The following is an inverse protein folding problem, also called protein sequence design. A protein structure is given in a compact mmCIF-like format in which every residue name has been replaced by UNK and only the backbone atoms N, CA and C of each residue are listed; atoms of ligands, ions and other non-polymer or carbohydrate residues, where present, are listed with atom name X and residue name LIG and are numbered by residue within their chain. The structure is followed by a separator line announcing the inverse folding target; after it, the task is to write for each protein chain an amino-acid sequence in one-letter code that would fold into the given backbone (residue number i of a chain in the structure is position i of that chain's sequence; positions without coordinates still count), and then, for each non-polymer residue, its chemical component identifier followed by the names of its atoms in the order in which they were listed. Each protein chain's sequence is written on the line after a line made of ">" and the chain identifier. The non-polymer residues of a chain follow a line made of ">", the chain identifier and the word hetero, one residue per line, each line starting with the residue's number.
data_IF_964206119821
#
_entry.id   IF_964206119821
#
_cell.length_a   1.000
_cell.length_b   1.000
_cell.length_c   1.000
_cell.angle_alpha   90.00
_cell.angle_beta   90.00
_cell.angle_gamma   90.00
#
_symmetry.space_group_name_H-M   'P 1'
#
loop_
_entity.id
_entity.type
_entity.pdbx_description
1 polymer ?
#
# COMPACT_ATOMS: atom_id res chain seq x y z
N UNK A 1 21.92 17.44 27.40
CA UNK A 1 20.77 17.66 27.00
C UNK A 1 20.38 18.75 25.71
N UNK A 2 20.03 18.63 24.41
CA UNK A 2 19.19 19.81 23.99
C UNK A 2 17.81 20.19 24.49
N UNK A 3 17.40 21.44 24.19
CA UNK A 3 16.16 21.83 24.84
C UNK A 3 15.98 22.30 23.32
N UNK A 4 14.44 21.52 23.32
CA UNK A 4 13.76 22.03 22.54
C UNK A 4 12.44 22.58 22.56
N UNK A 5 11.59 23.72 21.84
CA UNK A 5 10.61 24.28 22.30
C UNK A 5 9.46 23.93 21.21
N UNK A 6 8.67 23.66 21.87
CA UNK A 6 7.34 23.14 21.03
C UNK A 6 5.97 23.76 21.44
N UNK A 7 5.11 23.99 20.26
CA UNK A 7 3.88 24.32 20.53
C UNK A 7 3.13 23.17 21.57
N UNK A 8 2.26 23.17 22.33
CA UNK A 8 1.44 22.55 23.24
C UNK A 8 0.11 22.23 22.23
N UNK A 9 -0.34 21.22 21.88
CA UNK A 9 -1.54 20.76 21.54
C UNK A 9 -2.93 21.60 22.53
N UNK A 10 -4.15 22.09 21.74
CA UNK A 10 -5.39 22.68 22.37
C UNK A 10 -5.65 22.06 24.07
N UNK A 11 -4.98 20.73 24.14
CA UNK A 11 -5.33 20.70 25.83
C UNK A 11 -4.11 20.48 26.36
N UNK A 12 -2.87 20.88 26.00
CA UNK A 12 -1.95 21.30 26.63
C UNK A 12 -1.33 19.61 27.27
N UNK A 13 -1.62 18.45 26.46
CA UNK A 13 -1.32 17.16 27.20
C UNK A 13 0.15 16.99 25.87
N UNK A 14 0.16 17.54 24.74
CA UNK A 14 0.89 16.92 23.84
C UNK A 14 1.58 17.59 23.02
N UNK A 15 2.91 17.90 22.38
CA UNK A 15 2.92 19.03 21.64
C UNK A 15 2.19 18.96 20.09
N UNK A 16 1.97 20.14 19.51
CA UNK A 16 1.23 20.31 18.26
C UNK A 16 1.83 19.32 16.96
N UNK A 17 0.59 18.80 16.57
CA UNK A 17 0.83 17.89 15.65
C UNK A 17 1.74 18.47 14.12
N UNK A 18 1.34 19.66 14.29
CA UNK A 18 1.17 20.49 12.92
C UNK A 18 2.35 21.97 12.87
N UNK A 19 2.86 21.75 13.81
CA UNK A 19 4.11 22.45 14.62
C UNK A 19 5.45 21.95 15.44
N UNK A 20 6.73 21.98 14.45
CA UNK A 20 7.81 21.24 14.42
C UNK A 20 8.32 21.78 15.83
N UNK A 21 9.17 21.19 16.04
CA UNK A 21 10.11 21.62 17.87
C UNK A 21 10.96 22.60 16.63
N UNK A 22 11.51 23.69 17.62
CA UNK A 22 12.62 24.50 17.28
C UNK A 22 13.77 24.59 18.66
N UNK A 23 14.73 25.41 18.01
CA UNK A 23 15.41 25.27 18.85
C UNK A 23 15.92 26.88 19.64
N UNK A 24 15.30 27.99 19.34
CA UNK A 24 15.28 28.99 19.50
C UNK A 24 13.41 29.26 20.45
N UNK A 25 13.60 30.01 21.76
CA UNK A 25 12.17 30.03 22.47
C UNK A 25 11.50 31.19 21.61
N UNK A 26 9.82 31.43 21.90
CA UNK A 26 9.23 31.75 21.17
C UNK A 26 7.81 31.94 22.26
N UNK A 27 6.69 33.16 21.74
CA UNK A 27 5.47 33.13 22.53
C UNK A 27 4.38 31.94 22.43
N UNK A 28 4.54 31.24 23.61
CA UNK A 28 3.05 30.34 23.21
C UNK A 28 4.29 28.94 23.04
N UNK A 29 5.64 28.72 23.06
CA UNK A 29 6.26 27.36 23.18
C UNK A 29 6.47 27.21 24.41
N UNK A 30 6.63 25.73 24.56
CA UNK A 30 6.97 24.85 25.91
C UNK A 30 8.14 24.89 25.66
N UNK A 31 8.88 24.95 26.96
CA UNK A 31 10.70 24.25 26.00
C UNK A 31 10.87 22.80 27.29
N UNK A 32 11.57 21.76 26.39
CA UNK A 32 11.55 20.35 26.48
C UNK A 32 12.87 19.86 26.68
N UNK A 33 13.58 19.14 27.52
CA UNK A 33 14.67 18.10 27.85
C UNK A 33 14.66 17.05 27.37
N UNK A 34 15.60 17.05 26.06
CA UNK A 34 15.50 15.81 24.96
C UNK A 34 16.71 15.19 25.60
N UNK A 35 16.92 13.82 25.99
CA UNK A 35 18.09 12.60 26.05
C UNK A 35 18.88 13.01 24.50
N UNK A 36 20.06 13.29 25.04
CA UNK A 36 20.78 13.06 23.35
C UNK A 36 20.55 11.49 22.55
N UNK A 37 20.23 10.39 23.13
CA UNK A 37 20.16 9.05 22.51
C UNK A 37 18.95 9.05 22.07
N UNK A 38 17.59 9.97 22.35
CA UNK A 38 16.32 10.31 21.30
C UNK A 38 16.26 11.37 20.95
N UNK A 39 17.20 12.02 20.42
CA UNK A 39 16.76 13.19 19.87
C UNK A 39 16.22 12.87 18.21
N UNK A 40 16.86 11.74 17.79
CA UNK A 40 16.55 11.35 16.27
C UNK A 40 14.93 10.66 16.21
N UNK A 41 14.30 10.26 17.74
CA UNK A 41 12.68 9.72 17.67
C UNK A 41 11.65 10.70 17.92
N UNK A 42 12.54 11.83 18.89
CA UNK A 42 12.02 12.92 19.48
C UNK A 42 11.36 13.73 18.06
N UNK A 43 12.56 13.71 16.53
CA UNK A 43 12.40 15.14 15.93
C UNK A 43 11.86 14.43 15.03
N UNK A 44 11.31 12.94 15.00
CA UNK A 44 10.56 12.17 13.75
C UNK A 44 8.62 12.52 14.89
N UNK A 45 8.53 12.39 16.19
CA UNK A 45 7.75 11.74 16.97
C UNK A 45 7.27 12.38 17.93
N UNK A 46 7.73 13.75 17.76
CA UNK A 46 7.21 14.77 18.84
C UNK A 46 6.09 15.09 19.53
N UNK A 47 5.22 14.56 18.29
CA UNK A 47 3.57 14.87 18.79
C UNK A 47 3.26 13.72 19.44
N UNK A 48 3.69 13.35 20.01
CA UNK A 48 3.42 11.69 20.53
C UNK A 48 3.75 11.42 21.82
N UNK A 49 4.59 12.69 22.12
CA UNK A 49 5.70 12.58 23.21
C UNK A 49 4.55 13.42 24.47
N UNK A 50 4.26 12.59 25.50
CA UNK A 50 3.49 13.51 26.65
C UNK A 50 4.06 14.49 27.42
N UNK A 51 3.54 15.66 27.65
CA UNK A 51 4.00 16.29 28.76
C UNK A 51 4.09 15.71 30.05
N UNK A 52 4.74 15.48 30.76
CA UNK A 52 4.44 15.81 32.45
C UNK A 52 3.85 16.87 33.35
N UNK A 53 2.87 16.25 33.73
CA UNK A 53 2.26 17.18 34.70
C UNK A 53 2.53 18.37 35.67
N UNK A 54 3.99 17.91 36.07
CA UNK A 54 4.57 18.88 37.22
C UNK A 54 5.03 19.85 36.58
N UNK A 55 4.74 20.80 35.78
CA UNK A 55 5.42 21.66 35.05
C UNK A 55 6.64 21.37 34.59
N UNK A 56 7.42 20.42 34.72
CA UNK A 56 8.69 20.07 34.74
C UNK A 56 9.01 20.36 32.98
N UNK A 57 10.34 20.58 32.60
CA UNK A 57 10.52 20.57 30.83
C UNK A 57 10.64 19.15 30.73
N UNK A 58 10.34 17.68 30.93
CA UNK A 58 10.16 16.47 30.46
C UNK A 58 9.06 16.12 29.96
N UNK A 59 9.59 15.39 28.93
CA UNK A 59 8.31 14.61 28.03
C UNK A 59 8.72 12.53 28.76
N UNK A 60 6.96 12.12 28.35
CA UNK A 60 7.18 10.49 28.18
C UNK A 60 7.25 10.56 26.29
N UNK A 61 8.25 9.87 26.51
CA UNK A 61 7.70 9.39 25.27
C UNK A 61 6.64 7.90 25.31
N UNK A 62 6.09 7.86 23.65
CA UNK A 62 5.14 6.84 23.94
C UNK A 62 5.81 5.09 24.26
N UNK A 63 5.07 3.98 25.10
CA UNK A 63 5.72 3.31 25.43
C UNK A 63 5.92 2.09 23.54
N UNK A 64 6.08 2.52 22.84
CA UNK A 64 5.84 1.63 21.22
C UNK A 64 6.55 2.61 19.96
N UNK A 65 7.47 3.33 20.55
CA UNK A 65 8.52 4.09 19.41
C UNK A 65 9.00 2.78 18.32
N UNK A 66 8.81 2.75 17.05
CA UNK A 66 9.68 1.77 16.57
C UNK A 66 10.96 1.94 16.21
N UNK A 67 11.73 0.41 16.26
CA UNK A 67 13.29 0.39 16.16
C UNK A 67 14.25 1.10 15.33
N UNK A 68 14.90 2.49 15.24
CA UNK A 68 15.12 3.07 14.13
C UNK A 68 16.56 2.64 14.04
N UNK A 69 17.25 1.55 14.94
CA UNK A 69 18.27 0.65 13.98
C UNK A 69 18.59 0.41 12.85
N UNK A 70 19.85 0.54 12.45
CA UNK A 70 20.12 0.39 11.22
C UNK A 70 19.62 -0.80 11.04
N UNK A 71 19.79 -2.41 11.41
CA UNK A 71 19.95 -3.56 10.98
C UNK A 71 18.23 -4.06 10.97
N UNK A 72 17.15 -3.12 12.31
CA UNK A 72 15.90 -3.37 12.10
C UNK A 72 15.35 -2.67 10.91
N UNK A 73 15.43 -1.27 10.54
CA UNK A 73 15.50 -0.96 9.48
C UNK A 73 15.86 -1.51 8.11
N UNK A 74 16.63 -2.06 8.20
CA UNK A 74 17.60 -2.89 7.02
C UNK A 74 16.49 -4.35 6.43
N UNK A 75 16.06 -5.14 8.21
CA UNK A 75 15.45 -6.09 8.60
C UNK A 75 14.29 -5.96 7.17
N UNK A 76 13.35 -4.73 7.69
CA UNK A 76 12.30 -4.17 6.78
C UNK A 76 12.49 -4.09 5.31
N UNK A 77 13.44 -3.28 5.12
CA UNK A 77 13.55 -2.60 3.74
C UNK A 77 13.86 -4.72 3.09
N UNK A 78 14.46 -5.58 3.57
CA UNK A 78 14.29 -6.82 2.65
C UNK A 78 13.36 -7.75 3.00
N UNK A 79 12.23 -7.53 3.72
CA UNK A 79 11.14 -8.15 3.81
C UNK A 79 10.01 -8.06 2.71
N UNK A 80 10.01 -5.99 2.96
CA UNK A 80 9.46 -5.20 1.47
C UNK A 80 10.03 -6.14 0.06
N UNK A 81 10.92 -6.20 0.05
CA UNK A 81 12.04 -6.28 -1.55
C UNK A 81 11.14 -7.73 -1.67
N UNK A 82 11.56 -8.95 -0.67
CA UNK A 82 10.43 -9.78 -1.06
C UNK A 82 9.22 -9.89 -1.28
N UNK A 83 8.52 -9.17 -0.44
CA UNK A 83 7.02 -8.97 -0.94
C UNK A 83 6.83 -8.36 -2.11
N UNK A 84 7.45 -7.42 -2.78
CA UNK A 84 7.25 -7.59 -3.98
C UNK A 84 7.72 -8.29 -5.06
N UNK A 85 9.25 -8.99 -4.86
CA UNK A 85 9.04 -10.08 -5.42
C UNK A 85 8.06 -10.79 -6.01
N UNK A 86 7.97 -11.56 -4.87
CA UNK A 86 6.36 -12.16 -4.98
C UNK A 86 5.56 -11.44 -5.89
N UNK A 87 4.87 -10.56 -5.40
CA UNK A 87 3.70 -10.32 -5.81
C UNK A 87 4.29 -9.82 -7.42
N UNK A 88 5.54 -9.58 -7.99
CA UNK A 88 6.05 -9.51 -9.51
C UNK A 88 5.62 -10.90 -9.99
N UNK A 89 5.67 -11.94 -9.53
CA UNK A 89 6.18 -13.39 -9.86
C UNK A 89 4.36 -14.10 -9.65
N UNK A 90 3.77 -13.18 -9.09
CA UNK A 90 2.47 -13.37 -9.05
C UNK A 90 1.32 -13.11 -10.44
N UNK A 91 1.85 -11.50 -10.35
CA UNK A 91 1.28 -11.10 -11.88
C UNK A 91 1.77 -11.44 -12.95
N UNK A 92 2.72 -11.82 -12.75
CA UNK A 92 3.60 -12.62 -14.35
C UNK A 92 2.67 -13.66 -14.45
N UNK A 93 2.26 -14.68 -13.35
CA UNK A 93 1.65 -16.07 -13.99
C UNK A 93 -0.13 -15.54 -14.61
N UNK A 94 -0.73 -14.17 -13.66
CA UNK A 94 -1.69 -14.44 -13.72
C UNK A 94 -2.04 -13.25 -15.43
N UNK A 95 -1.27 -13.14 -15.98
CA UNK A 95 -0.76 -12.47 -17.10
C UNK A 95 -0.88 -13.29 -18.02
N UNK A 96 -0.27 -14.46 -17.87
CA UNK A 96 0.07 -15.70 -18.76
C UNK A 96 -1.22 -16.02 -18.86
N UNK A 97 -2.09 -16.61 -17.35
CA UNK A 97 -3.21 -17.66 -17.87
C UNK A 97 -4.00 -16.43 -18.22
N UNK A 98 -4.02 -15.13 -18.30
CA UNK A 98 -5.12 -14.09 -19.02
C UNK A 98 -4.97 -14.33 -20.25
N UNK A 99 -3.69 -14.66 -20.98
CA UNK A 99 -3.20 -14.84 -22.61
C UNK A 99 -3.68 -15.71 -22.93
N UNK A 100 -3.14 -17.09 -22.29
CA UNK A 100 -3.72 -18.35 -22.53
C UNK A 100 -5.38 -18.73 -22.42
N UNK A 101 -5.73 -17.83 -21.49
CA UNK A 101 -7.57 -18.11 -21.75
C UNK A 101 -8.22 -17.31 -22.65
N UNK A 102 -7.46 -16.39 -23.19
CA UNK A 102 -8.75 -15.48 -24.29
C UNK A 102 -7.64 -16.66 -25.48
N UNK A 103 -6.84 -17.05 -25.43
CA UNK A 103 -6.01 -17.96 -26.92
C UNK A 103 -7.13 -19.22 -27.63
N UNK A 104 -7.69 -19.54 -26.24
CA UNK A 104 -8.49 -20.59 -26.25
C UNK A 104 -9.71 -20.13 -26.49
N UNK A 105 -10.33 -19.09 -26.08
CA UNK A 105 -11.53 -18.78 -26.53
C UNK A 105 -11.90 -18.42 -27.83
N UNK A 106 -10.35 -17.44 -28.23
CA UNK A 106 -10.98 -17.24 -29.82
C UNK A 106 -10.60 -18.56 -30.50
N UNK A 107 -9.68 -19.79 -30.11
CA UNK A 107 -9.88 -21.49 -30.78
C UNK A 107 -11.13 -21.74 -30.67
N UNK A 108 -11.78 -21.67 -29.71
CA UNK A 108 -13.11 -22.43 -29.45
C UNK A 108 -13.77 -21.37 -30.36
N UNK A 109 -13.72 -20.12 -30.34
CA UNK A 109 -14.96 -19.42 -31.70
C UNK A 109 -14.90 -19.77 -32.69
N UNK A 110 -13.81 -20.01 -33.03
CA UNK A 110 -13.55 -20.09 -34.55
C UNK A 110 -14.10 -21.76 -34.78
N UNK A 111 -14.16 -22.98 -34.12
CA UNK A 111 -14.52 -24.46 -34.01
C UNK A 111 -15.71 -24.01 -33.83
N UNK A 112 -16.50 -23.30 -33.35
CA UNK A 112 -18.19 -23.35 -33.35
C UNK A 112 -18.68 -22.61 -34.61
N UNK A 113 -18.19 -21.55 -35.05
CA UNK A 113 -18.07 -21.02 -36.25
C UNK A 113 -18.38 -21.76 -37.44
N UNK A 114 -17.06 -22.83 -37.50
CA UNK A 114 -17.26 -23.52 -38.71
C UNK A 114 -17.88 -25.09 -38.61
N UNK A 115 -18.39 -25.03 -37.43
CA UNK A 115 -19.48 -26.03 -37.38
C UNK A 115 -21.12 -25.46 -38.01
N UNK A 116 -20.52 -24.40 -37.30
CA UNK A 116 -22.65 -23.85 -37.55
C UNK A 116 -22.27 -23.48 -39.18
N UNK A 117 -21.39 -23.25 -39.91
CA UNK A 117 -21.28 -23.04 -41.27
C UNK A 117 -21.66 -24.42 -42.30
N UNK A 118 -20.71 -25.25 -41.58
CA UNK A 118 -20.98 -26.73 -42.04
C UNK A 118 -22.47 -27.16 -41.77
N UNK A 119 -23.15 -26.95 -40.72
CA UNK A 119 -24.34 -27.42 -40.29
C UNK A 119 -25.40 -26.49 -40.97
N UNK A 120 -24.87 -25.37 -41.26
CA UNK A 120 -26.41 -24.31 -42.14
C UNK A 120 -26.27 -25.01 -43.79
N UNK A 121 -24.93 -25.70 -43.90
CA UNK A 121 -24.78 -26.15 -45.77
C UNK A 121 -25.53 -27.18 -45.54
N UNK A 122 -25.31 -28.28 -44.44
CA UNK A 122 -26.38 -29.57 -44.72
C UNK A 122 -27.93 -28.86 -44.14
N UNK A 123 -28.31 -28.06 -44.05
CA UNK A 123 -29.33 -27.84 -43.73
C UNK A 123 -30.22 -27.06 -45.26
N UNK A 124 -29.24 -26.51 -46.02
CA UNK A 124 -29.57 -25.75 -47.08
C UNK A 124 -29.77 -27.24 -48.10
N UNK A 125 -28.96 -28.18 -48.14
CA UNK A 125 -28.99 -29.54 -49.00
C UNK A 125 -29.72 -30.21 -48.53
N UNK A 126 -30.32 -30.50 -47.44
CA UNK A 126 -31.45 -31.23 -47.53
C UNK A 126 -33.06 -30.85 -47.87
N UNK A 127 -32.90 -28.99 -48.07
CA UNK A 127 -33.72 -28.26 -47.91
C UNK A 127 -34.40 -28.17 -49.77
N UNK A 128 -32.74 -28.40 -50.31
CA UNK A 128 -32.95 -28.97 -52.05
C UNK A 128 -32.96 -30.01 -52.59
N UNK A 129 -32.87 -31.16 -51.46
CA UNK A 129 -33.70 -32.65 -52.32
C UNK A 129 -34.94 -32.49 -51.54
N UNK A 130 -35.42 -32.07 -50.48
CA UNK A 130 -37.00 -32.31 -50.11
C UNK A 130 -38.08 -31.37 -51.72
N UNK A 131 -37.43 -30.56 -51.61
CA UNK A 131 -37.95 -29.63 -53.08
C UNK A 131 -38.06 -30.42 -54.48
N UNK A 132 -36.83 -30.86 -54.95
CA UNK A 132 -36.85 -31.45 -56.07
C UNK A 132 -37.96 -32.97 -55.83
N UNK A 133 -38.50 -33.25 -54.71
CA UNK A 133 -38.93 -34.75 -54.45
C UNK A 133 -40.47 -34.17 -54.84
N UNK A 134 -40.52 -32.76 -54.41
CA UNK A 134 -41.91 -32.45 -54.90
C UNK A 134 -42.61 -32.09 -56.02
N UNK A 135 -41.65 -31.80 -56.92
CA UNK A 135 -41.62 -31.82 -58.52
C UNK A 135 -42.11 -32.91 -58.94
#
# INVERSE_FOLDING_TARGET
>A
MPIYYVKPDSDNQFPDKDTAPVLEPADGLRAVNIPTTSIQYFTRYWWMYAFKSDDSQEVTAPGNLPNLDIDYLQGLIDQEGETIQGLQTALGSATKAQVEAQQQFVTTQEQFQKQFVSLSQQIVAVQKQIAAKAE
#
